data_IF_506014078262
#
_entry.id   IF_506014078262
#
_cell.length_a   1.000
_cell.length_b   1.000
_cell.length_c   1.000
_cell.angle_alpha   90.00
_cell.angle_beta   90.00
_cell.angle_gamma   90.00
#
_symmetry.space_group_name_H-M   'P 1'
#
loop_
_entity.id
_entity.type
_entity.pdbx_description
1 polymer ?
#
# COMPACT_ATOMS: atom_id res chain seq x y z
N UNK A 1 16.06 -7.02 -10.55
CA UNK A 1 15.48 -6.95 -10.81
C UNK A 1 14.98 -5.88 -10.15
N UNK A 2 14.64 -5.45 -10.05
CA UNK A 2 14.03 -5.17 -9.52
C UNK A 2 13.08 -4.61 -8.39
N UNK A 3 13.37 -4.05 -7.71
CA UNK A 3 12.85 -3.65 -6.71
C UNK A 3 11.85 -2.41 -6.69
N UNK A 4 12.40 -1.36 -7.42
CA UNK A 4 11.64 -0.65 -7.25
C UNK A 4 10.30 -0.22 -7.75
N UNK A 5 9.87 -1.15 -8.69
CA UNK A 5 8.18 -1.48 -8.81
C UNK A 5 7.30 -2.83 -7.97
N UNK A 6 8.28 -2.76 -6.83
CA UNK A 6 7.45 -4.24 -5.84
C UNK A 6 6.12 -2.95 -5.41
N UNK A 7 6.30 -2.07 -4.87
CA UNK A 7 5.27 -1.64 -3.96
C UNK A 7 3.97 -1.42 -5.03
N UNK A 8 4.22 -1.11 -6.54
CA UNK A 8 3.19 -0.65 -7.39
C UNK A 8 2.41 -2.11 -7.87
N UNK A 9 3.14 -2.68 -7.92
CA UNK A 9 2.41 -4.41 -7.87
C UNK A 9 1.65 -4.98 -6.89
N UNK A 10 2.31 -4.92 -5.77
CA UNK A 10 1.48 -4.61 -4.34
C UNK A 10 0.27 -3.68 -4.27
N UNK A 11 0.70 -3.01 -4.39
CA UNK A 11 -0.59 -1.85 -4.22
C UNK A 11 -1.71 -2.19 -5.51
N UNK A 12 -1.01 -2.60 -6.49
CA UNK A 12 -2.55 -2.11 -7.44
C UNK A 12 -2.47 -3.41 -7.28
N UNK A 13 -2.19 -4.62 -7.12
CA UNK A 13 -2.96 -6.15 -6.81
C UNK A 13 -4.33 -5.75 -5.80
N UNK A 14 -3.89 -4.93 -4.45
CA UNK A 14 -4.85 -4.93 -3.70
C UNK A 14 -5.95 -4.07 -4.25
N UNK A 15 -5.65 -3.37 -4.21
CA UNK A 15 -6.77 -2.74 -5.38
C UNK A 15 -7.42 -2.75 -6.13
N UNK A 16 -7.05 -3.70 -6.95
CA UNK A 16 -7.68 -4.87 -7.47
C UNK A 16 -8.76 -5.68 -7.32
N UNK A 17 -8.02 -6.58 -5.86
CA UNK A 17 -8.90 -7.26 -5.44
C UNK A 17 -10.07 -6.78 -4.16
N UNK A 18 -9.90 -5.85 -4.12
CA UNK A 18 -10.46 -5.34 -2.92
C UNK A 18 -11.60 -4.26 -3.55
N UNK A 19 -11.30 -4.21 -4.78
CA UNK A 19 -11.89 -2.75 -5.81
C UNK A 19 -12.18 -1.53 -5.02
N UNK A 20 -11.31 -1.36 -4.30
CA UNK A 20 -11.15 0.07 -3.40
C UNK A 20 -10.40 1.04 -4.81
N UNK A 21 -10.71 2.41 -4.75
CA UNK A 21 -10.41 3.32 -5.93
C UNK A 21 -9.24 3.96 -4.98
N UNK A 22 -8.51 4.46 -5.47
CA UNK A 22 -7.17 5.63 -4.89
C UNK A 22 -7.81 6.61 -4.28
N UNK A 23 -9.23 7.02 -4.73
CA UNK A 23 -10.36 8.06 -4.43
C UNK A 23 -10.62 7.85 -2.91
N UNK A 24 -11.11 6.85 -2.45
CA UNK A 24 -11.45 6.25 -1.04
C UNK A 24 -10.37 6.38 -0.17
N UNK A 25 -9.55 5.67 -0.86
CA UNK A 25 -8.00 5.93 -0.18
C UNK A 25 -7.69 7.09 1.07
N UNK A 26 -7.60 8.28 -0.35
CA UNK A 26 -7.66 9.34 -0.18
C UNK A 26 -8.61 10.03 1.12
N UNK A 27 -9.95 10.19 0.83
CA UNK A 27 -10.66 10.85 1.79
C UNK A 27 -10.25 9.48 3.09
N UNK A 28 -9.96 8.75 3.22
CA UNK A 28 -9.44 7.77 4.78
C UNK A 28 -8.67 8.34 5.46
N UNK A 29 -7.08 8.17 4.54
CA UNK A 29 -5.93 8.76 4.88
C UNK A 29 -5.69 9.99 5.24
N UNK A 30 -6.25 11.09 3.75
CA UNK A 30 -5.99 12.48 3.82
C UNK A 30 -5.28 12.61 2.73
N UNK A 31 -4.59 11.55 2.30
CA UNK A 31 -3.16 11.78 1.39
C UNK A 31 -3.42 12.20 0.22
N UNK A 32 -3.05 12.69 -0.63
CA UNK A 32 -3.01 13.18 -1.69
C UNK A 32 -3.62 12.06 -2.80
N UNK A 33 -4.68 12.56 -3.39
CA UNK A 33 -5.13 11.16 -4.67
C UNK A 33 -4.17 10.71 -5.68
N UNK A 34 -3.29 11.79 -6.51
CA UNK A 34 -2.45 12.32 -7.61
C UNK A 34 -1.47 11.16 -6.72
N UNK A 35 -0.70 11.80 -5.69
CA UNK A 35 0.26 10.71 -5.16
C UNK A 35 -0.20 9.67 -5.17
N UNK A 36 -1.34 8.92 -4.28
CA UNK A 36 -1.88 7.40 -4.73
C UNK A 36 -2.18 7.08 -5.71
N UNK A 37 -2.47 7.56 -6.93
CA UNK A 37 -2.34 7.40 -8.13
C UNK A 37 -1.32 6.77 -8.80
N UNK A 38 -0.23 8.12 -8.60
CA UNK A 38 0.88 7.88 -8.89
C UNK A 38 1.95 6.56 -8.13
N UNK A 39 1.62 5.76 -7.23
CA UNK A 39 2.21 4.93 -6.38
C UNK A 39 1.83 3.63 -6.66
N UNK A 40 0.31 3.82 -7.41
CA UNK A 40 -0.57 2.86 -7.75
C UNK A 40 0.24 2.30 -9.46
N UNK A 41 0.74 3.58 -10.21
CA UNK A 41 0.64 3.51 -11.57
C UNK A 41 2.63 3.08 -11.32
N UNK A 42 3.39 3.17 -10.55
CA UNK A 42 4.84 3.11 -10.81
C UNK A 42 5.74 4.06 -10.93
N UNK A 43 4.65 5.60 -10.64
CA UNK A 43 5.58 6.71 -10.69
C UNK A 43 6.20 7.34 -10.13
N UNK A 44 5.71 6.66 -8.64
CA UNK A 44 6.52 6.91 -7.21
C UNK A 44 6.96 5.93 -6.63
N UNK A 45 7.79 5.90 -5.97
CA UNK A 45 8.51 4.86 -5.22
C UNK A 45 8.85 4.78 -3.91
N UNK A 46 8.67 3.94 -3.14
CA UNK A 46 9.60 3.66 -1.70
C UNK A 46 8.43 5.10 -1.11
N UNK A 47 7.15 4.79 -0.71
CA UNK A 47 6.79 5.82 0.13
C UNK A 47 7.25 5.05 1.41
N UNK A 48 7.15 6.48 2.45
CA UNK A 48 7.29 6.56 4.03
C UNK A 48 6.72 4.90 5.25
N UNK A 49 7.24 4.45 5.92
CA UNK A 49 6.47 3.52 6.59
C UNK A 49 5.18 4.09 6.85
N UNK A 50 5.40 5.41 7.36
CA UNK A 50 3.59 6.08 8.00
C UNK A 50 2.43 6.10 6.84
N UNK A 51 3.18 6.05 5.62
CA UNK A 51 2.37 6.25 4.75
C UNK A 51 1.54 4.64 3.72
N UNK A 52 2.65 4.07 4.21
CA UNK A 52 2.16 2.16 3.83
C UNK A 52 1.47 2.07 4.72
N UNK A 53 1.37 2.37 6.11
CA UNK A 53 0.47 2.16 7.12
C UNK A 53 -1.02 2.63 6.91
N UNK A 54 -0.68 4.40 6.66
CA UNK A 54 -2.54 4.56 6.51
C UNK A 54 -2.92 3.96 5.18
N UNK A 55 -2.27 3.48 4.12
CA UNK A 55 -2.66 2.62 3.02
C UNK A 55 -3.18 1.32 3.42
N UNK A 56 -2.34 0.73 4.42
CA UNK A 56 -3.30 -0.75 4.70
C UNK A 56 -3.93 -0.58 5.79
N UNK A 57 -4.04 0.48 6.75
CA UNK A 57 -5.30 0.57 7.65
C UNK A 57 -6.69 0.97 6.47
N UNK A 58 -6.40 1.89 5.76
CA UNK A 58 -7.46 2.08 4.76
C UNK A 58 -8.41 1.03 3.99
N UNK A 59 -7.57 -0.01 3.55
CA UNK A 59 -7.64 -1.15 2.99
C UNK A 59 -8.70 -1.80 3.84
N UNK A 60 -7.77 -2.15 5.03
CA UNK A 60 -8.19 -3.16 6.02
C UNK A 60 -9.96 -2.29 6.39
N UNK A 61 -9.67 -0.92 6.23
CA UNK A 61 -11.49 -0.36 7.04
C UNK A 61 -12.21 -0.76 6.24
N UNK A 62 -11.70 -0.30 4.71
CA UNK A 62 -13.08 -0.50 3.56
C UNK A 62 -13.22 -1.89 3.36
N UNK A 63 -12.33 -3.13 3.13
CA UNK A 63 -12.46 -4.15 2.94
C UNK A 63 -11.96 -5.29 3.87
N UNK A 64 -13.26 -6.38 3.55
CA UNK A 64 -12.95 -7.71 4.64
C UNK A 64 -11.63 -8.64 4.10
N UNK A 65 -12.05 -8.06 2.78
CA UNK A 65 -10.99 -9.29 1.93
C UNK A 65 -9.49 -9.11 2.30
N UNK A 66 -8.84 -8.13 2.69
CA UNK A 66 -7.69 -7.95 3.10
C UNK A 66 -7.35 -8.54 4.54
N UNK A 67 -6.42 -9.32 4.27
CA UNK A 67 -5.83 -10.18 4.86
C UNK A 67 -4.19 -9.65 5.63
N UNK A 68 -3.62 -10.12 6.62
CA UNK A 68 -2.36 -10.37 7.64
C UNK A 68 -1.14 -10.14 6.12
N UNK A 69 -1.49 -11.00 5.59
CA UNK A 69 -0.55 -11.19 4.56
C UNK A 69 -0.39 -10.29 3.60
N UNK A 70 -1.27 -9.92 3.24
CA UNK A 70 -1.13 -8.67 1.86
C UNK A 70 -0.48 -7.49 2.37
N UNK A 71 -0.94 -7.32 3.72
CA UNK A 71 -0.29 -6.09 4.50
C UNK A 71 1.49 -6.46 4.36
N UNK A 72 1.72 -7.52 4.73
CA UNK A 72 2.78 -7.73 4.83
C UNK A 72 3.77 -7.53 3.58
N UNK A 73 2.71 -8.14 3.02
CA UNK A 73 3.76 -8.07 1.26
C UNK A 73 3.98 -6.05 1.15
N UNK A 74 3.04 -5.57 1.77
CA UNK A 74 3.00 -3.81 0.91
C UNK A 74 3.99 -3.67 2.03
N UNK A 75 4.37 -3.88 2.81
CA UNK A 75 5.84 -3.55 3.66
C UNK A 75 6.90 -4.13 2.96
N UNK A 76 7.25 -5.39 2.68
CA UNK A 76 8.39 -6.08 1.99
C UNK A 76 8.32 -5.54 0.71
N UNK A 77 7.26 -5.03 0.22
CA UNK A 77 7.80 -4.72 -1.52
C UNK A 77 8.60 -3.34 -0.93
N UNK A 78 8.63 -2.63 0.00
CA UNK A 78 9.37 -1.48 -0.04
C UNK A 78 10.95 -1.94 1.08
N UNK A 79 10.94 -3.06 0.88
CA UNK A 79 12.17 -3.23 2.22
C UNK A 79 11.26 -3.28 3.33
N UNK A 80 10.63 -3.33 3.73
CA UNK A 80 10.54 -3.39 5.70
C UNK A 80 9.46 -4.44 5.80
N UNK A 81 9.70 -4.66 7.01
CA UNK A 81 8.41 -5.61 7.71
C UNK A 81 7.68 -4.55 8.66
N UNK A 82 6.58 -5.08 8.96
CA UNK A 82 6.12 -4.69 9.86
C UNK A 82 5.94 -5.35 11.63
N UNK A 83 6.36 -6.37 11.29
CA UNK A 83 6.66 -7.01 12.70
C UNK A 83 8.71 -6.77 12.59
N UNK A 84 8.81 -5.65 13.70
CA UNK A 84 10.53 -5.79 14.29
C UNK A 84 11.10 -6.88 14.25
N UNK A 85 12.06 -7.22 14.11
CA UNK A 85 12.79 -8.47 14.10
C UNK A 85 13.92 -8.17 14.91
N UNK A 86 14.50 -7.36 15.04
CA UNK A 86 15.32 -7.11 15.51
C UNK A 86 15.63 -6.76 16.05
N UNK A 87 15.14 -6.66 16.40
CA UNK A 87 15.54 -6.73 16.87
C UNK A 87 15.89 -6.79 17.75
#
# INVERSE_FOLDING_TARGET
MLYSNDFCVAFSALLEKTNISCYKISQYTHLDEAYLSRLKSGGKQNPSPETVIKIALALAHFSEKVQLHDIQNLFKSVGRSIVSPDI
#
